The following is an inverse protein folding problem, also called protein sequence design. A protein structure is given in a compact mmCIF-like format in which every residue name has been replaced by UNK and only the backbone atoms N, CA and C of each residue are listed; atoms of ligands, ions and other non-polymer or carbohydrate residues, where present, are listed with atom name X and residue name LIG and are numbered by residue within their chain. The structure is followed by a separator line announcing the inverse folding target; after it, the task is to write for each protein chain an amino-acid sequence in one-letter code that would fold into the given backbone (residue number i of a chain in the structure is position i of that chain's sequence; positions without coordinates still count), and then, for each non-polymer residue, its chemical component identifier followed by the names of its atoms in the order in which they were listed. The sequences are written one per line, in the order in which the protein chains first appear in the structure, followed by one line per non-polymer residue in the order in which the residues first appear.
data_IF_116637519689
#
_entry.id   IF_116637519689
#
_cell.length_a   1.000
_cell.length_b   1.000
_cell.length_c   1.000
_cell.angle_alpha   90.00
_cell.angle_beta   90.00
_cell.angle_gamma   90.00
#
_symmetry.space_group_name_H-M   'P 1'
#
loop_
_entity.id
_entity.type
_entity.pdbx_description
1 polymer ?
#
# COMPACT_ATOMS: atom_id res chain seq x y z
N UNK A 1 54.27 -13.07 33.51
CA UNK A 1 53.47 -12.58 32.62
C UNK A 1 51.73 -12.73 32.01
N UNK A 2 51.17 -12.83 32.82
CA UNK A 2 49.62 -13.24 32.48
C UNK A 2 49.06 -12.49 31.73
N UNK A 3 48.43 -13.59 30.89
CA UNK A 3 47.54 -13.48 29.61
C UNK A 3 46.13 -12.83 30.26
N UNK A 4 45.63 -12.07 29.13
CA UNK A 4 44.46 -11.56 29.46
C UNK A 4 43.82 -11.92 28.39
N UNK A 5 42.15 -12.36 28.83
CA UNK A 5 41.37 -12.95 28.05
C UNK A 5 40.33 -11.62 28.23
N UNK A 6 39.07 -11.62 27.39
CA UNK A 6 38.03 -10.32 27.43
C UNK A 6 38.04 -9.56 25.69
N UNK A 7 36.94 -9.20 25.59
CA UNK A 7 35.33 -9.78 25.82
C UNK A 7 34.76 -9.34 24.51
N UNK A 8 33.32 -10.07 23.88
CA UNK A 8 32.46 -9.45 23.10
C UNK A 8 32.57 -8.12 22.83
N UNK A 9 32.49 -7.90 21.61
CA UNK A 9 32.94 -6.79 20.40
C UNK A 9 31.16 -5.76 20.70
N UNK A 10 30.71 -4.77 22.01
CA UNK A 10 29.76 -3.95 21.85
C UNK A 10 30.38 -2.75 21.38
N UNK A 11 30.47 -2.30 20.18
CA UNK A 11 30.86 -1.11 19.41
C UNK A 11 29.92 0.14 19.92
N UNK A 12 30.44 0.54 20.73
CA UNK A 12 29.97 2.09 21.36
C UNK A 12 30.03 3.08 19.69
N UNK A 13 29.30 3.50 19.41
CA UNK A 13 29.01 4.66 17.93
C UNK A 13 29.36 5.94 18.64
N UNK A 14 30.26 6.42 18.94
CA UNK A 14 30.94 7.59 18.95
C UNK A 14 30.62 8.83 18.01
N UNK A 15 29.34 9.52 18.09
CA UNK A 15 28.94 10.23 17.46
C UNK A 15 29.77 11.35 16.86
N UNK A 16 30.29 11.84 15.91
CA UNK A 16 30.70 13.12 15.57
C UNK A 16 29.70 13.79 14.66
N UNK A 17 29.79 14.74 15.60
CA UNK A 17 28.45 16.13 15.09
C UNK A 17 28.78 16.56 14.06
N UNK A 18 28.45 16.81 13.04
CA UNK A 18 28.61 17.73 11.84
C UNK A 18 26.68 18.51 11.91
N UNK A 19 27.22 19.91 11.93
CA UNK A 19 25.88 20.49 11.93
C UNK A 19 24.91 20.76 10.59
N UNK A 20 24.05 20.02 10.75
CA UNK A 20 22.98 19.48 9.94
C UNK A 20 22.41 18.43 10.78
N UNK A 21 21.06 19.02 10.86
CA UNK A 21 19.91 18.14 11.67
C UNK A 21 19.50 16.48 10.74
N UNK A 22 20.72 15.45 11.52
CA UNK A 22 19.89 14.26 11.67
C UNK A 22 19.48 13.90 12.57
N UNK A 23 18.11 13.95 11.90
CA UNK A 23 17.25 13.32 13.26
C UNK A 23 17.77 11.88 12.78
N UNK A 24 18.39 11.23 14.01
CA UNK A 24 19.25 10.13 13.91
C UNK A 24 17.20 9.39 14.03
N UNK A 25 17.31 8.82 13.45
CA UNK A 25 15.60 7.90 12.97
C UNK A 25 16.43 6.58 13.85
N UNK A 26 16.69 6.53 14.62
CA UNK A 26 17.10 5.97 15.92
C UNK A 26 15.67 5.11 16.50
N UNK A 27 15.43 4.23 15.90
CA UNK A 27 14.59 3.17 16.50
C UNK A 27 13.65 2.40 15.24
N UNK A 28 14.58 1.24 14.67
CA UNK A 28 14.06 0.07 14.60
C UNK A 28 13.78 -0.65 15.66
N UNK A 29 13.26 -0.52 16.73
CA UNK A 29 12.65 -0.94 18.45
C UNK A 29 11.58 -0.90 17.21
N UNK A 30 10.88 -2.83 17.39
CA UNK A 30 9.61 -3.48 17.06
C UNK A 30 8.42 -2.56 18.46
N UNK A 31 7.86 -1.32 18.19
CA UNK A 31 7.29 -1.08 19.31
C UNK A 31 6.85 -1.87 20.25
N UNK A 32 7.27 -2.02 21.53
CA UNK A 32 6.93 -3.20 22.23
C UNK A 32 5.36 -2.70 22.85
N UNK A 33 4.53 -4.30 22.78
CA UNK A 33 3.59 -4.17 22.95
C UNK A 33 3.40 -4.39 24.43
N UNK A 34 3.34 -4.40 25.95
CA UNK A 34 2.85 -4.74 27.06
C UNK A 34 1.74 -5.87 26.94
N UNK A 35 2.70 -7.07 27.52
CA UNK A 35 1.96 -8.15 26.99
C UNK A 35 2.31 -9.05 26.06
N UNK A 36 3.10 -8.51 25.41
CA UNK A 36 3.50 -9.13 23.70
C UNK A 36 4.63 -9.74 24.34
N UNK A 37 5.37 -10.91 24.41
CA UNK A 37 6.72 -11.46 25.14
C UNK A 37 7.24 -11.88 23.79
N UNK A 38 6.84 -12.60 22.47
CA UNK A 38 7.11 -13.01 21.73
C UNK A 38 6.90 -12.13 20.30
N UNK A 39 6.81 -10.66 20.33
CA UNK A 39 6.78 -9.73 19.57
C UNK A 39 6.15 -10.32 18.74
N UNK A 40 4.90 -10.99 18.35
CA UNK A 40 4.27 -11.15 17.74
C UNK A 40 2.76 -10.47 17.28
N UNK A 41 2.80 -9.32 17.97
CA UNK A 41 1.51 -8.41 18.11
C UNK A 41 0.66 -8.79 18.52
N UNK A 42 0.14 -9.69 19.11
CA UNK A 42 -0.81 -10.33 19.78
C UNK A 42 -0.72 -11.05 20.83
N UNK A 43 -1.52 -10.23 22.10
CA UNK A 43 -1.26 -10.49 23.55
C UNK A 43 -2.25 -11.65 23.55
N UNK A 44 -1.77 -13.16 23.81
CA UNK A 44 -2.44 -13.78 24.32
C UNK A 44 -1.40 -15.30 24.75
N UNK A 45 -1.91 -16.68 24.88
CA UNK A 45 -1.88 -17.81 25.95
C UNK A 45 -0.07 -18.28 25.40
N UNK A 46 0.60 -17.74 24.50
CA UNK A 46 1.82 -17.55 24.06
C UNK A 46 2.57 -17.14 24.79
N UNK A 47 2.36 -15.79 24.66
CA UNK A 47 2.98 -14.43 25.76
C UNK A 47 3.41 -15.02 27.12
N UNK A 48 1.52 -15.53 27.68
CA UNK A 48 1.60 -16.18 29.06
C UNK A 48 2.36 -17.14 29.44
N UNK A 49 2.91 -18.28 28.49
CA UNK A 49 3.79 -18.85 28.20
C UNK A 49 5.09 -18.78 28.26
N UNK A 50 5.46 -17.90 27.32
CA UNK A 50 6.96 -17.10 27.81
C UNK A 50 7.01 -16.61 29.33
N UNK A 51 6.04 -15.44 29.52
CA UNK A 51 5.80 -15.30 30.88
C UNK A 51 6.52 -16.40 32.20
N UNK A 52 5.42 -17.62 31.86
CA UNK A 52 5.54 -18.34 33.13
C UNK A 52 6.51 -19.29 33.20
N UNK A 53 7.69 -19.58 32.04
CA UNK A 53 8.70 -20.05 31.95
C UNK A 53 9.81 -19.21 32.70
N UNK A 54 9.73 -18.19 32.75
CA UNK A 54 10.78 -17.48 33.36
C UNK A 54 10.20 -16.64 34.32
N UNK A 55 8.91 -16.91 34.90
CA UNK A 55 8.41 -16.54 36.30
C UNK A 55 9.00 -16.51 37.70
N UNK A 56 9.66 -15.54 38.86
CA UNK A 56 10.65 -15.61 39.17
C UNK A 56 11.97 -15.39 39.35
N UNK A 57 12.28 -15.07 37.61
CA UNK A 57 13.49 -14.16 37.38
C UNK A 57 13.64 -13.08 38.36
N UNK A 58 14.47 -12.84 38.87
CA UNK A 58 14.96 -11.56 39.66
C UNK A 58 15.80 -10.70 39.74
N UNK A 59 16.66 -10.53 38.19
CA UNK A 59 17.09 -9.73 38.08
C UNK A 59 17.77 -10.07 36.91
N UNK A 60 17.94 -9.02 35.66
CA UNK A 60 18.20 -8.96 34.60
C UNK A 60 17.01 -9.58 33.01
N UNK A 61 16.22 -9.51 33.74
CA UNK A 61 14.97 -10.00 32.48
C UNK A 61 14.61 -8.99 31.44
N UNK A 62 14.51 -9.64 30.77
CA UNK A 62 14.39 -8.99 29.20
C UNK A 62 12.57 -9.07 28.72
N UNK A 63 12.30 -8.08 28.05
CA UNK A 63 10.78 -8.24 27.52
C UNK A 63 10.27 -9.57 27.05
N UNK A 64 11.44 -10.13 26.32
CA UNK A 64 11.21 -11.55 25.67
C UNK A 64 11.56 -12.39 26.93
N UNK A 65 11.92 -12.33 28.25
CA UNK A 65 11.56 -13.41 29.20
C UNK A 65 9.78 -13.05 29.83
N UNK A 66 9.53 -12.08 29.15
CA UNK A 66 7.59 -11.67 29.74
C UNK A 66 8.35 -10.11 30.95
N UNK A 67 9.60 -10.00 31.12
CA UNK A 67 9.35 -8.44 31.73
C UNK A 67 8.91 -7.14 31.45
N UNK A 68 7.64 -6.78 31.38
CA UNK A 68 6.62 -6.28 30.50
C UNK A 68 6.82 -4.89 30.84
N UNK A 69 6.83 -4.48 32.50
CA UNK A 69 7.07 -3.36 32.92
C UNK A 69 8.71 -2.78 32.91
N UNK A 70 10.19 -3.50 32.90
CA UNK A 70 11.15 -3.37 32.64
C UNK A 70 12.05 -2.86 33.86
N UNK A 71 11.40 -3.86 34.78
CA UNK A 71 11.96 -3.51 35.80
C UNK A 71 13.34 -4.41 36.23
N UNK A 72 12.87 -5.56 35.31
CA UNK A 72 14.32 -6.33 35.22
C UNK A 72 13.80 -7.92 36.37
N UNK A 73 12.42 -7.95 36.89
CA UNK A 73 12.23 -9.06 37.17
C UNK A 73 10.93 -9.69 36.57
N UNK A 74 10.74 -11.00 36.76
CA UNK A 74 9.56 -11.81 36.48
C UNK A 74 8.69 -12.17 37.15
N UNK A 75 7.08 -11.01 37.32
CA UNK A 75 6.71 -11.32 38.57
C UNK A 75 5.05 -11.01 38.38
N UNK A 76 4.40 -10.85 39.24
CA UNK A 76 3.00 -10.22 39.28
C UNK A 76 2.56 -9.47 38.56
N UNK A 77 3.44 -8.40 38.71
CA UNK A 77 3.24 -6.86 37.68
C UNK A 77 3.50 -7.13 36.46
N UNK A 78 4.09 -8.04 35.95
CA UNK A 78 4.10 -8.65 34.49
C UNK A 78 3.00 -9.27 34.42
N UNK A 79 2.51 -9.72 34.84
CA UNK A 79 1.38 -11.17 34.47
C UNK A 79 0.05 -10.15 34.36
N UNK A 80 0.20 -9.35 35.71
CA UNK A 80 -0.78 -8.03 35.64
C UNK A 80 -1.29 -7.30 34.56
N UNK A 81 -0.09 -6.82 33.88
CA UNK A 81 0.30 -6.05 32.15
C UNK A 81 -0.34 -7.16 31.26
N UNK A 82 0.04 -8.19 31.25
CA UNK A 82 0.13 -9.19 30.27
C UNK A 82 -1.93 -9.39 30.06
N UNK A 83 -2.47 -9.89 31.56
CA UNK A 83 -4.01 -9.55 31.52
C UNK A 83 -4.99 -8.70 31.35
N UNK A 84 -4.50 -7.14 31.63
CA UNK A 84 -4.66 -6.12 31.05
C UNK A 84 -4.89 -5.65 29.34
N UNK A 85 -3.79 -6.55 28.97
CA UNK A 85 -4.21 -6.66 27.09
C UNK A 85 -4.37 -7.66 26.72
N UNK A 86 -4.93 -8.80 27.21
CA UNK A 86 -4.99 -10.51 26.72
C UNK A 86 -6.23 -10.03 25.67
N UNK A 87 -6.16 -10.52 24.28
CA UNK A 87 -6.84 -10.44 23.64
C UNK A 87 -6.52 -9.30 22.56
N UNK A 88 -5.58 -7.98 22.95
CA UNK A 88 -5.30 -7.16 22.01
C UNK A 88 -4.52 -7.63 21.15
N UNK A 89 -4.68 -6.97 20.11
CA UNK A 89 -3.89 -7.05 18.90
C UNK A 89 -3.22 -5.67 18.14
N UNK A 90 -1.83 -5.60 17.80
CA UNK A 90 -1.34 -4.39 17.21
C UNK A 90 -0.98 -4.90 15.79
N UNK A 91 -1.96 -5.78 15.10
CA UNK A 91 -1.75 -6.04 13.96
C UNK A 91 -2.21 -5.57 13.05
N UNK A 92 -2.31 -4.72 12.36
CA UNK A 92 -3.28 -3.56 11.20
C UNK A 92 -4.12 -5.02 10.33
N UNK A 93 -5.24 -4.13 10.09
CA UNK A 93 -6.37 -5.01 9.20
C UNK A 93 -6.71 -3.76 7.96
N UNK A 94 -6.27 -4.75 6.38
CA UNK A 94 -6.18 -3.79 5.95
C UNK A 94 -7.80 -4.00 5.23
N UNK A 95 -8.41 -2.81 4.76
CA UNK A 95 -10.06 -3.16 3.96
C UNK A 95 -9.48 -2.14 2.75
N UNK A 96 -10.36 -2.28 1.99
CA UNK A 96 -10.16 -1.52 0.70
C UNK A 96 -11.91 -1.67 0.51
N UNK A 97 -12.70 -0.33 -0.22
CA UNK A 97 -14.33 -0.13 -1.25
C UNK A 97 -13.96 -1.17 -2.04
N UNK A 98 -13.40 -1.46 -2.62
CA UNK A 98 -13.11 -2.72 -3.63
C UNK A 98 -12.54 -3.93 -3.47
N UNK A 99 -12.89 -5.15 -3.18
CA UNK A 99 -12.14 -6.31 -2.52
C UNK A 99 -10.91 -6.53 -3.47
N UNK A 100 -10.14 -7.09 -2.56
CA UNK A 100 -8.74 -7.45 -3.23
C UNK A 100 -9.17 -8.84 -4.30
N UNK A 101 -8.83 -8.18 -5.34
CA UNK A 101 -8.87 -9.37 -6.50
C UNK A 101 -10.24 -9.15 -7.26
N UNK A 102 -10.47 -7.45 -7.12
CA UNK A 102 -11.59 -7.36 -7.85
C UNK A 102 -11.52 -6.33 -8.91
N UNK A 103 -12.22 -5.74 -9.84
CA UNK A 103 -11.96 -5.15 -11.17
C UNK A 103 -12.27 -3.52 -10.76
N UNK A 104 -11.07 -2.94 -10.89
CA UNK A 104 -11.50 -1.44 -10.77
C UNK A 104 -11.81 -1.04 -12.05
N UNK A 105 -13.47 -0.45 -12.75
CA UNK A 105 -13.32 -0.41 -14.04
C UNK A 105 -13.49 1.73 -13.76
N UNK A 106 -12.74 2.10 -14.95
CA UNK A 106 -12.87 3.16 -15.05
C UNK A 106 -13.46 4.07 -16.00
N UNK A 107 -14.31 2.95 -16.81
CA UNK A 107 -14.97 2.69 -17.65
C UNK A 107 -14.79 3.77 -19.15
N UNK A 108 -16.01 4.08 -20.19
CA UNK A 108 -14.48 4.67 -21.19
C UNK A 108 -13.60 6.02 -20.85
N UNK A 109 -12.58 5.67 -21.42
CA UNK A 109 -12.05 6.95 -21.28
C UNK A 109 -11.38 7.02 -22.49
N UNK A 110 -11.43 8.64 -23.06
CA UNK A 110 -10.73 8.76 -24.52
C UNK A 110 -9.53 9.01 -24.85
N UNK A 111 -8.63 9.01 -25.20
CA UNK A 111 -7.44 8.54 -26.22
C UNK A 111 -7.08 10.20 -25.39
N UNK A 112 -6.05 10.60 -24.88
CA UNK A 112 -5.96 12.20 -24.67
C UNK A 112 -6.46 12.89 -23.39
N UNK A 113 -7.88 12.27 -22.77
CA UNK A 113 -7.69 12.30 -21.69
C UNK A 113 -7.61 11.60 -20.46
N UNK A 114 -8.23 11.83 -18.86
CA UNK A 114 -7.50 11.09 -18.21
C UNK A 114 -9.33 10.87 -17.63
N UNK A 115 -9.09 9.84 -17.06
CA UNK A 115 -10.43 9.96 -15.85
C UNK A 115 -9.65 9.17 -14.38
N UNK A 116 -10.83 9.14 -13.34
CA UNK A 116 -9.73 8.90 -11.89
C UNK A 116 -11.01 7.97 -11.32
N UNK A 117 -10.31 7.56 -10.52
CA UNK A 117 -11.12 6.33 -9.17
C UNK A 117 -10.47 6.52 -7.81
N UNK A 118 -11.74 6.38 -7.04
CA UNK A 118 -11.25 6.71 -5.27
C UNK A 118 -11.29 5.22 -4.84
N UNK A 119 -10.64 4.65 -4.69
CA UNK A 119 -10.02 3.63 -3.81
C UNK A 119 -9.45 3.79 -2.50
N UNK A 120 -10.78 3.83 -1.78
CA UNK A 120 -10.97 4.00 -0.24
C UNK A 120 -9.87 2.65 0.27
N UNK A 121 -8.62 3.17 1.14
CA UNK A 121 -8.18 2.13 2.29
C UNK A 121 -8.31 2.45 3.99
N UNK A 122 -9.20 1.54 4.43
CA UNK A 122 -9.43 1.32 5.80
C UNK A 122 -8.23 0.53 6.04
N UNK A 123 -7.92 0.83 7.64
CA UNK A 123 -6.98 -0.11 8.79
C UNK A 123 -7.94 0.01 9.38
N UNK A 124 -8.88 -1.43 10.01
CA UNK A 124 -9.99 -1.83 10.85
C UNK A 124 -9.79 -2.27 12.02
N UNK A 125 -8.30 -2.02 12.51
CA UNK A 125 -7.64 -2.93 13.49
C UNK A 125 -8.80 -1.87 14.53
N UNK A 126 -9.27 -2.72 15.81
CA UNK A 126 -10.07 -1.90 16.85
C UNK A 126 -9.88 -2.04 18.01
N UNK A 127 -8.72 -3.94 18.17
CA UNK A 127 -8.64 -4.02 19.87
C UNK A 127 -7.19 -3.53 19.97
N UNK A 128 -7.10 -2.15 19.97
CA UNK A 128 -5.32 -1.72 19.95
C UNK A 128 -5.10 -1.65 21.46
N UNK A 129 -3.71 -1.42 21.38
CA UNK A 129 -3.51 -1.41 22.84
C UNK A 129 -3.33 -0.26 23.19
N UNK A 130 -3.63 0.42 24.75
CA UNK A 130 -3.86 2.20 24.61
C UNK A 130 -3.14 2.64 24.90
N UNK A 131 -2.43 3.58 24.33
CA UNK A 131 -1.14 4.45 24.35
C UNK A 131 -0.34 3.21 23.32
N UNK A 132 -0.12 2.52 22.68
CA UNK A 132 0.84 1.57 21.90
C UNK A 132 -0.45 1.96 20.21
N UNK A 133 -1.04 2.98 20.01
CA UNK A 133 -1.75 2.67 18.98
C UNK A 133 -1.08 3.02 17.53
N UNK A 134 -0.06 3.88 17.80
CA UNK A 134 0.98 3.38 16.68
C UNK A 134 1.43 2.44 16.01
N UNK A 135 1.62 1.32 17.20
CA UNK A 135 2.18 -0.32 16.97
C UNK A 135 0.62 -0.72 16.23
N UNK A 136 -0.78 -0.32 15.56
CA UNK A 136 -1.24 -0.95 15.01
C UNK A 136 -1.17 0.27 13.36
N UNK A 137 -0.83 1.08 13.40
CA UNK A 137 -0.98 1.57 12.09
C UNK A 137 -0.20 0.57 10.75
N UNK A 138 -1.42 0.71 9.87
CA UNK A 138 -0.82 -0.04 8.53
C UNK A 138 -0.04 0.93 7.58
N UNK A 139 0.78 0.52 7.51
CA UNK A 139 2.38 1.03 6.44
C UNK A 139 1.89 0.31 5.29
N UNK A 140 1.49 1.46 3.86
CA UNK A 140 1.18 0.93 2.76
C UNK A 140 2.32 1.28 2.26
N UNK A 141 3.59 -0.10 2.02
CA UNK A 141 4.88 -0.05 1.62
C UNK A 141 5.22 0.74 0.05
N UNK A 142 4.85 -0.20 -0.89
CA UNK A 142 4.28 0.53 -1.98
C UNK A 142 3.16 -0.35 -3.11
N UNK A 143 3.22 0.48 -4.12
CA UNK A 143 1.89 0.62 -4.79
C UNK A 143 2.52 0.14 -6.56
N UNK A 144 2.17 -0.95 -6.86
CA UNK A 144 3.28 -1.58 -8.22
C UNK A 144 2.03 -1.64 -9.35
N UNK A 145 2.54 -0.86 -10.41
CA UNK A 145 1.10 -1.27 -11.23
C UNK A 145 1.87 -2.14 -12.67
N UNK A 146 0.77 -3.29 -12.86
CA UNK A 146 1.78 -4.24 -13.81
C UNK A 146 0.62 -4.68 -15.15
N UNK A 147 0.75 -5.92 -15.93
CA UNK A 147 -0.16 -6.12 -16.71
C UNK A 147 -0.21 -5.23 -18.41
N UNK A 148 -0.58 -5.55 -19.51
CA UNK A 148 -0.29 -5.03 -20.08
C UNK A 148 -0.25 -3.90 -20.62
N UNK A 149 -0.72 -2.30 -20.25
CA UNK A 149 -0.50 -1.32 -20.53
C UNK A 149 -0.66 -0.20 -19.06
N UNK A 150 0.68 -0.91 -17.95
CA UNK A 150 0.77 -0.13 -16.75
C UNK A 150 1.05 1.38 -16.98
N UNK A 151 1.77 2.01 -17.66
CA UNK A 151 2.16 3.01 -18.44
C UNK A 151 0.84 4.14 -18.01
N UNK A 152 -0.21 4.20 -18.56
CA UNK A 152 -1.26 4.53 -18.54
C UNK A 152 -1.70 4.80 -17.07
N UNK A 153 -1.59 3.88 -15.90
CA UNK A 153 -2.04 4.20 -14.64
C UNK A 153 -1.10 4.87 -13.77
N UNK A 154 -1.65 5.10 -12.80
CA UNK A 154 -0.93 6.60 -11.56
C UNK A 154 -1.45 6.50 -10.08
N UNK A 155 -1.31 6.82 -9.25
CA UNK A 155 -1.25 7.26 -8.35
C UNK A 155 -1.32 8.80 -8.33
N UNK A 156 -2.08 9.58 -7.87
CA UNK A 156 -1.59 10.57 -8.00
C UNK A 156 -1.59 11.27 -6.16
N UNK A 157 -2.00 11.01 -4.99
CA UNK A 157 -1.62 10.85 -3.99
C UNK A 157 -0.95 9.62 -3.11
N UNK A 158 -0.34 8.52 -3.61
CA UNK A 158 0.50 8.08 -2.96
C UNK A 158 2.02 8.30 -2.60
N UNK A 159 2.28 7.83 -1.42
CA UNK A 159 3.90 8.05 -1.12
C UNK A 159 3.96 6.98 -0.61
N UNK A 160 5.20 5.50 -1.14
CA UNK A 160 5.40 4.85 -0.51
C UNK A 160 6.00 4.92 0.89
N UNK A 161 5.57 3.93 1.72
CA UNK A 161 5.13 4.14 3.35
C UNK A 161 4.66 5.22 3.94
N UNK A 162 3.69 5.06 3.35
CA UNK A 162 2.56 6.37 4.56
C UNK A 162 1.89 5.10 4.75
N UNK A 163 1.38 5.74 6.29
CA UNK A 163 0.66 5.00 7.27
C UNK A 163 -0.72 5.36 7.51
N UNK A 164 -1.64 4.47 7.58
CA UNK A 164 -3.07 4.80 8.10
C UNK A 164 -3.35 3.95 9.38
N UNK A 165 -3.50 5.12 10.48
CA UNK A 165 -4.03 4.68 11.83
C UNK A 165 -4.96 3.73 12.27
N UNK A 166 -4.94 3.15 13.41
CA UNK A 166 -5.59 2.37 13.54
C UNK A 166 -7.38 2.88 13.42
N UNK A 167 -8.40 2.29 12.52
CA UNK A 167 -9.70 2.73 12.32
C UNK A 167 -9.92 3.83 11.54
N UNK A 168 -8.69 4.55 11.19
CA UNK A 168 -8.55 5.42 9.90
C UNK A 168 -9.02 4.88 8.55
N UNK A 169 -9.08 5.91 7.47
CA UNK A 169 -9.06 5.50 6.12
C UNK A 169 -8.46 6.85 5.82
N UNK A 170 -8.04 6.06 4.23
CA UNK A 170 -7.50 7.06 3.31
C UNK A 170 -8.60 7.05 2.24
N UNK A 171 -8.27 7.68 1.16
CA UNK A 171 -8.35 7.59 -0.37
C UNK A 171 -7.27 7.57 -1.35
N UNK A 172 -7.06 6.76 -2.30
CA UNK A 172 -6.63 6.56 -3.13
C UNK A 172 -7.10 7.02 -4.48
N UNK A 173 -6.74 8.29 -4.84
CA UNK A 173 -6.96 8.36 -6.38
C UNK A 173 -5.92 7.97 -7.73
N UNK A 174 -6.54 6.82 -7.96
CA UNK A 174 -6.05 6.08 -9.10
C UNK A 174 -6.33 7.18 -10.31
N UNK A 175 -5.52 6.72 -11.24
CA UNK A 175 -5.83 7.87 -12.66
C UNK A 175 -5.62 6.94 -13.49
N UNK A 176 -6.12 6.94 -14.66
CA UNK A 176 -5.90 6.18 -15.96
C UNK A 176 -5.90 7.31 -17.22
N UNK A 177 -4.90 7.15 -17.92
CA UNK A 177 -4.91 7.78 -19.24
C UNK A 177 -4.30 7.50 -20.46
N UNK A 178 -4.81 7.12 -21.18
CA UNK A 178 -4.56 6.47 -22.36
C UNK A 178 -3.61 7.24 -23.51
N UNK A 179 -2.85 7.08 -23.94
CA UNK A 179 -1.88 8.14 -24.96
C UNK A 179 -1.93 7.36 -26.67
N UNK A 180 -2.64 6.49 -26.48
CA UNK A 180 -2.50 5.60 -27.60
C UNK A 180 -3.71 4.62 -27.84
N UNK A 181 -3.60 4.61 -29.09
CA UNK A 181 -5.51 3.30 -29.60
C UNK A 181 -4.88 1.99 -29.39
N UNK A 182 -5.61 1.10 -28.25
CA UNK A 182 -5.58 -0.71 -27.82
C UNK A 182 -6.65 -0.59 -26.66
N UNK A 183 -6.20 -1.71 -25.94
CA UNK A 183 -7.06 -1.95 -24.67
C UNK A 183 -5.54 -1.37 -23.95
N UNK A 184 -6.55 -1.02 -22.88
CA UNK A 184 -5.80 -0.76 -21.37
C UNK A 184 -6.39 -0.90 -20.15
N UNK A 185 -5.52 -2.08 -19.68
CA UNK A 185 -5.52 -3.22 -19.12
C UNK A 185 -4.09 -3.38 -18.33
N UNK A 186 -4.48 -3.07 -16.74
CA UNK A 186 -3.72 -3.43 -15.97
C UNK A 186 -3.59 -4.12 -14.55
N UNK A 187 -2.69 -4.13 -14.04
CA UNK A 187 -3.00 -4.58 -12.30
C UNK A 187 -2.45 -3.55 -11.54
N UNK A 188 -3.09 -3.24 -10.23
CA UNK A 188 -2.62 -2.91 -9.52
C UNK A 188 -2.25 -3.75 -8.33
N UNK A 189 -1.10 -3.32 -7.69
CA UNK A 189 -0.50 -4.31 -6.81
C UNK A 189 -0.22 -3.54 -5.28
N UNK A 190 -0.94 -3.05 -4.21
CA UNK A 190 -0.63 -2.54 -2.78
C UNK A 190 0.09 -3.83 -2.27
N UNK A 191 1.87 -3.61 -1.24
CA UNK A 191 1.98 -4.15 -0.61
C UNK A 191 2.20 -3.32 0.43
N UNK A 192 2.12 -4.16 1.64
CA UNK A 192 1.36 -3.68 3.32
C UNK A 192 2.53 -3.99 3.98
N UNK A 193 2.38 -3.92 5.47
CA UNK A 193 3.09 -4.28 6.35
C UNK A 193 1.78 -5.48 7.11
N UNK A 194 0.65 -5.95 6.94
CA UNK A 194 0.01 -6.39 7.50
C UNK A 194 0.68 -7.86 7.46
N UNK A 195 0.14 -8.70 8.52
CA UNK A 195 0.91 -9.82 8.86
C UNK A 195 2.38 -10.26 9.23
N UNK A 196 2.98 -8.54 9.15
CA UNK A 196 4.32 -9.09 9.24
C UNK A 196 4.89 -7.51 10.65
N UNK A 197 6.33 -7.47 10.83
CA UNK A 197 6.70 -6.47 11.77
C UNK A 197 6.69 -4.80 10.90
N UNK A 198 5.95 -3.66 11.77
CA UNK A 198 5.81 -2.82 10.94
C UNK A 198 7.03 -2.23 9.97
N UNK A 199 6.22 -1.58 8.78
CA UNK A 199 6.67 -1.08 7.93
C UNK A 199 7.82 -2.28 7.42
N UNK A 200 7.62 -3.30 7.69
CA UNK A 200 8.13 -4.69 6.77
C UNK A 200 7.23 -5.12 5.74
N UNK A 201 7.65 -5.37 4.28
CA UNK A 201 6.57 -6.23 3.71
C UNK A 201 5.95 -7.55 4.04
N UNK A 202 4.44 -7.84 4.19
CA UNK A 202 3.97 -8.51 4.88
C UNK A 202 2.75 -8.82 3.28
N UNK A 203 1.74 -8.60 3.73
CA UNK A 203 0.46 -8.69 3.00
C UNK A 203 0.69 -7.76 1.20
N UNK A 204 0.57 -8.42 0.42
CA UNK A 204 -0.06 -7.42 -0.47
C UNK A 204 -1.77 -7.92 -1.18
N UNK A 205 -1.96 -7.02 -1.66
CA UNK A 205 -3.50 -6.98 -2.57
C UNK A 205 -3.57 -6.45 -3.86
N UNK A 206 -3.57 -7.07 -4.67
CA UNK A 206 -4.27 -7.31 -6.03
C UNK A 206 -5.55 -6.73 -6.74
N UNK A 207 -5.26 -5.66 -7.56
CA UNK A 207 -6.43 -5.47 -8.26
C UNK A 207 -6.53 -5.11 -9.76
N UNK A 208 -7.37 -6.12 -10.47
CA UNK A 208 -8.07 -5.57 -11.99
C UNK A 208 -8.22 -3.98 -12.42
N UNK A 209 -7.44 -3.66 -13.43
CA UNK A 209 -7.58 -2.33 -13.86
C UNK A 209 -8.02 -2.52 -15.46
N UNK A 210 -9.16 -1.75 -15.51
CA UNK A 210 -9.84 -2.19 -17.11
C UNK A 210 -10.56 -0.61 -17.35
N UNK A 211 -10.58 -0.01 -18.75
CA UNK A 211 -11.01 0.48 -19.12
C UNK A 211 -12.02 -0.08 -20.41
N UNK A 212 -13.60 0.46 -20.00
CA UNK A 212 -14.75 -0.42 -21.24
C UNK A 212 -14.17 -0.07 -22.27
N UNK A 213 -13.11 0.59 -22.92
CA UNK A 213 -13.14 0.67 -24.28
C UNK A 213 -13.04 -0.32 -25.16
N UNK A 214 -14.15 -1.07 -25.35
CA UNK A 214 -14.08 -2.29 -26.47
C UNK A 214 -14.16 -1.30 -28.01
N UNK A 215 -12.32 -1.76 -28.34
CA UNK A 215 -12.35 -1.77 -29.21
C UNK A 215 -12.35 0.12 -30.61
N UNK A 216 -10.97 -0.18 -31.00
CA UNK A 216 -10.98 1.06 -31.93
C UNK A 216 -11.85 0.45 -33.52
N UNK A 217 -13.30 1.54 -33.45
CA UNK A 217 -13.73 0.91 -35.04
C UNK A 217 -14.02 2.38 -35.54
N UNK A 218 -12.79 2.80 -35.87
CA UNK A 218 -12.27 3.38 -37.26
C UNK A 218 -11.49 3.18 -38.05
N UNK A 219 -11.00 2.35 -38.57
CA UNK A 219 -10.04 2.73 -40.01
C UNK A 219 -10.24 4.31 -40.48
N UNK A 220 -9.54 4.88 -40.73
CA UNK A 220 -9.40 6.62 -41.32
C UNK A 220 -9.94 5.72 -42.77
N UNK A 221 -11.21 5.85 -42.94
CA UNK A 221 -11.54 5.72 -44.78
C UNK A 221 -10.56 7.03 -45.51
N UNK A 222 -9.99 5.87 -46.80
CA UNK A 222 -9.34 6.70 -47.62
C UNK A 222 -9.87 7.69 -48.19
N UNK A 223 -9.64 9.02 -48.27
CA UNK A 223 -10.03 9.76 -49.34
C UNK A 223 -11.88 10.11 -49.56
N UNK A 224 -12.12 11.55 -49.28
CA UNK A 224 -11.98 12.60 -50.47
C UNK A 224 -11.92 13.41 -50.30
N UNK A 225 -10.34 14.11 -50.40
CA UNK A 225 -9.79 15.32 -50.86
C UNK A 225 -9.73 15.17 -52.27
N UNK A 226 -10.81 15.47 -53.49
CA UNK A 226 -10.64 15.69 -54.54
C UNK A 226 -10.47 17.26 -54.41
N UNK A 227 -9.03 17.76 -54.51
CA UNK A 227 -8.46 18.89 -55.59
C UNK A 227 -8.77 18.70 -56.74
N UNK A 228 -9.33 19.83 -57.63
CA UNK A 228 -9.04 19.66 -59.01
C UNK A 228 -9.54 20.71 -59.77
N UNK A 229 -9.87 21.89 -59.62
CA UNK A 229 -9.79 23.24 -60.37
C UNK A 229 -9.57 22.14 -61.80
N UNK A 230 -10.54 22.46 -62.57
CA UNK A 230 -10.74 23.05 -64.18
C UNK A 230 -11.87 23.30 -64.21
N UNK A 231 -11.39 24.38 -65.80
CA UNK A 231 -11.83 25.62 -66.40
C UNK A 231 -12.43 25.40 -67.74
N UNK A 232 -13.40 26.07 -67.95
CA UNK A 232 -14.15 26.65 -69.01
C UNK A 232 -14.97 25.71 -70.24
N UNK A 233 -15.81 26.32 -70.86
CA UNK A 233 -15.98 26.52 -72.45
C UNK A 233 -17.54 25.10 -72.90
N UNK A 234 -18.58 25.89 -73.09
CA UNK A 234 -19.65 25.92 -74.35
C UNK A 234 -19.84 24.91 -74.96
N UNK A 235 -21.00 25.46 -75.54
CA UNK A 235 -22.28 24.98 -76.86
C UNK A 235 -23.08 23.95 -76.16
N UNK A 236 -24.29 23.33 -76.22
CA UNK A 236 -25.40 24.05 -77.10
C UNK A 236 -26.61 23.39 -77.78
N UNK A 237 -27.69 23.99 -77.82
CA UNK A 237 -28.96 23.11 -78.50
C UNK A 237 -29.43 21.93 -77.73
N UNK A 238 -30.47 21.39 -77.58
CA UNK A 238 -31.76 21.91 -78.09
C UNK A 238 -32.86 20.45 -78.04
N UNK A 239 -34.18 20.99 -77.60
CA UNK A 239 -35.48 20.75 -77.85
C UNK A 239 -36.14 19.37 -76.92
N UNK A 240 -36.86 19.00 -76.31
CA UNK A 240 -38.51 19.15 -76.25
C UNK A 240 -38.44 17.59 -76.64
N UNK A 241 -39.27 16.72 -76.34
CA UNK A 241 -40.20 16.20 -76.20
C UNK A 241 -40.55 14.87 -74.91
N UNK A 242 -41.90 15.22 -74.55
CA UNK A 242 -43.33 14.91 -74.55
C UNK A 242 -43.27 13.43 -74.53
N UNK A 243 -43.99 12.50 -73.28
CA UNK A 243 -45.00 11.81 -73.49
C UNK A 243 -44.61 9.98 -74.10
N UNK A 244 -44.95 9.07 -73.36
CA UNK A 244 -46.04 7.97 -73.68
C UNK A 244 -45.76 6.68 -72.45
N UNK A 245 -46.74 6.23 -72.56
CA UNK A 245 -47.15 4.97 -71.60
C UNK A 245 -46.45 3.81 -71.88
#
# INVERSE_FOLDING_TARGET
MSHWSLVNVVRFVSALTIAGSVTASTAFAGTFIPGDANNDRYVNIADLSVLSSHYGLSSGATQADGDFNGDGVVNIADLSMLSANYGKSAQPVFESSVAPGGTIDFGDVPIGSFETYVLTISNTTTNVVAGYESASDLTLIDAVFGGLTPQFFSIDNFTPGMTIAAGASIDLTLRVAPTVAGPVEGTLTLVTDQGAGLGVAGASFDYVLLDDAIVPTAVPAPSSAIGGMALLLLAGLSKRRLLGA
#
